data_IF_885293903590
#
_entry.id   IF_885293903590
#
_cell.length_a   1.000
_cell.length_b   1.000
_cell.length_c   1.000
_cell.angle_alpha   90.00
_cell.angle_beta   90.00
_cell.angle_gamma   90.00
#
_symmetry.space_group_name_H-M   'P 1'
#
loop_
_entity.id
_entity.type
_entity.pdbx_description
1 polymer ?
#
# COMPACT_ATOMS: atom_id res chain seq x y z
N UNK A 1 2.37 25.06 -7.42
CA UNK A 1 1.67 25.87 -7.06
C UNK A 1 0.55 25.70 -6.13
N UNK A 2 -0.15 26.66 -5.19
CA UNK A 2 -1.07 26.64 -4.71
C UNK A 2 -2.16 27.17 -5.94
N UNK A 3 -3.52 26.79 -5.38
CA UNK A 3 -4.48 27.78 -5.63
C UNK A 3 -5.89 27.77 -4.90
N UNK A 4 -6.24 28.66 -4.12
CA UNK A 4 -8.27 28.47 -3.49
C UNK A 4 -9.04 29.76 -4.17
N UNK A 5 -10.38 29.44 -4.91
CA UNK A 5 -11.28 30.02 -4.90
C UNK A 5 -12.83 29.57 -3.44
N UNK A 6 -13.07 31.06 -3.03
CA UNK A 6 -14.11 30.82 -2.07
C UNK A 6 -15.00 31.00 -3.05
N UNK A 7 -16.57 31.04 -2.81
CA UNK A 7 -17.88 30.56 -3.64
C UNK A 7 -18.75 31.10 -2.64
N UNK A 8 -19.58 31.61 -2.17
CA UNK A 8 -20.56 32.06 -1.46
C UNK A 8 -22.07 31.74 -1.98
N UNK A 9 -22.60 30.71 -2.04
CA UNK A 9 -24.07 30.76 -2.09
C UNK A 9 -25.14 30.79 -0.96
N UNK A 10 -26.01 31.73 -1.30
CA UNK A 10 -27.06 32.09 -0.15
C UNK A 10 -28.82 31.48 -0.56
N UNK A 11 -28.98 30.25 0.17
CA UNK A 11 -30.36 29.95 -0.26
C UNK A 11 -31.03 30.40 1.34
N UNK A 12 -32.57 30.61 0.87
CA UNK A 12 -33.39 31.25 1.93
C UNK A 12 -33.31 30.87 3.35
N UNK A 13 -32.50 29.73 3.67
CA UNK A 13 -32.57 29.05 5.30
C UNK A 13 -31.26 28.73 5.21
N UNK A 14 -29.71 28.80 4.81
CA UNK A 14 -28.58 28.63 4.96
C UNK A 14 -27.57 29.20 4.24
N UNK A 15 -26.48 29.38 4.95
CA UNK A 15 -25.16 30.17 4.49
C UNK A 15 -24.09 28.97 3.78
N UNK A 16 -24.05 28.99 2.51
CA UNK A 16 -23.09 27.69 2.30
C UNK A 16 -21.91 28.47 1.52
N UNK A 17 -20.63 28.04 2.45
CA UNK A 17 -19.58 28.53 1.86
C UNK A 17 -18.19 27.67 1.45
N UNK A 18 -17.93 27.89 -0.06
CA UNK A 18 -17.14 26.28 -0.68
C UNK A 18 -15.78 27.17 -0.72
N UNK A 19 -14.70 26.28 -0.15
CA UNK A 19 -13.38 26.61 -0.14
C UNK A 19 -12.71 25.45 -1.24
N UNK A 20 -12.39 25.74 -2.17
CA UNK A 20 -11.62 24.92 -2.88
C UNK A 20 -10.36 25.53 -3.30
N UNK A 21 -9.73 24.07 -3.11
CA UNK A 21 -7.87 24.21 -2.75
C UNK A 21 -7.19 23.37 -4.15
N UNK A 22 -6.37 23.31 -4.52
CA UNK A 22 -5.76 22.65 -5.60
C UNK A 22 -3.91 23.48 -5.41
N UNK A 23 -3.52 22.26 -4.62
CA UNK A 23 -2.16 21.49 -4.84
C UNK A 23 -1.56 21.29 -6.14
N UNK A 24 -0.25 21.76 -6.68
CA UNK A 24 0.08 20.82 -8.09
C UNK A 24 1.97 20.99 -7.87
N UNK A 25 2.52 19.70 -7.96
CA UNK A 25 3.46 19.39 -8.67
C UNK A 25 3.81 19.92 -10.08
N UNK A 26 4.74 21.04 -10.22
CA UNK A 26 4.91 21.32 -11.41
C UNK A 26 5.50 20.13 -12.34
N UNK A 27 4.78 20.05 -13.68
CA UNK A 27 6.24 19.54 -15.10
C UNK A 27 8.28 19.84 -14.56
N UNK A 28 8.72 19.00 -14.90
CA UNK A 28 9.95 19.55 -14.79
C UNK A 28 10.47 20.17 -12.99
N UNK A 29 9.85 19.64 -12.33
CA UNK A 29 10.36 20.00 -10.83
C UNK A 29 11.35 19.36 -10.05
N UNK A 30 11.39 18.36 -10.62
CA UNK A 30 12.58 17.03 -10.76
C UNK A 30 12.43 16.57 -9.14
N UNK A 31 11.55 16.99 -8.22
CA UNK A 31 11.40 16.68 -6.94
C UNK A 31 9.96 16.03 -6.63
N UNK A 32 10.00 15.30 -5.79
CA UNK A 32 8.45 14.82 -4.97
C UNK A 32 8.32 15.51 -3.77
N UNK A 33 7.21 16.62 -3.71
CA UNK A 33 6.53 17.19 -2.64
C UNK A 33 4.97 16.05 -1.88
N UNK A 34 5.43 16.90 -0.68
CA UNK A 34 4.69 16.07 0.25
C UNK A 34 2.69 16.23 -0.24
N UNK A 35 2.03 15.84 -0.13
CA UNK A 35 0.45 16.43 -0.54
C UNK A 35 0.01 16.84 1.15
N UNK A 36 0.57 18.53 1.19
CA UNK A 36 0.30 18.96 2.17
C UNK A 36 -0.42 20.53 1.80
N UNK A 37 -0.80 21.00 2.17
CA UNK A 37 -1.63 21.99 1.16
C UNK A 37 -1.98 23.00 2.58
N UNK A 38 -1.36 24.36 2.56
CA UNK A 38 -1.46 25.43 3.58
C UNK A 38 -2.20 26.77 3.00
N UNK A 39 -2.77 27.37 3.59
CA UNK A 39 -3.32 28.95 2.70
C UNK A 39 -3.48 29.44 4.12
N UNK A 40 -2.87 30.60 4.22
CA UNK A 40 -3.64 31.72 4.95
C UNK A 40 -4.11 32.81 3.97
N UNK A 41 -5.40 33.74 4.46
CA UNK A 41 -5.69 34.74 3.94
C UNK A 41 -5.54 35.72 4.47
N UNK A 42 -5.50 37.43 4.03
CA UNK A 42 -5.66 38.67 4.98
C UNK A 42 -7.35 38.35 5.28
N UNK A 43 -8.10 38.32 4.60
CA UNK A 43 -9.90 38.48 4.82
C UNK A 43 -10.25 37.08 5.51
N UNK A 44 -11.07 36.87 6.71
CA UNK A 44 -11.68 36.15 6.67
C UNK A 44 -12.19 35.00 6.35
N UNK A 45 -12.15 34.24 6.67
CA UNK A 45 -13.27 32.46 5.78
C UNK A 45 -14.37 32.52 6.41
N UNK A 46 -14.39 32.63 8.32
CA UNK A 46 -15.51 32.64 8.76
C UNK A 46 -15.24 33.90 9.59
N UNK A 47 -16.23 34.29 10.12
CA UNK A 47 -16.73 35.21 11.16
C UNK A 47 -15.75 34.62 12.51
N UNK A 48 -16.52 33.03 12.92
CA UNK A 48 -16.66 32.76 13.85
C UNK A 48 -17.26 31.07 13.47
N UNK A 49 -16.15 30.39 13.98
CA UNK A 49 -15.86 29.14 13.44
C UNK A 49 -17.18 28.47 14.08
N UNK A 50 -17.74 28.69 15.55
CA UNK A 50 -18.65 27.86 16.15
C UNK A 50 -20.26 27.65 15.29
N UNK A 51 -20.12 29.32 14.66
CA UNK A 51 -21.43 29.33 13.85
C UNK A 51 -21.67 28.11 13.00
N UNK A 52 -20.24 27.12 12.43
CA UNK A 52 -20.73 26.83 11.38
C UNK A 52 -20.17 25.07 11.68
N UNK A 53 -20.60 24.37 10.67
CA UNK A 53 -20.16 22.70 10.28
C UNK A 53 -19.34 22.81 9.02
N UNK A 54 -18.41 22.02 9.02
CA UNK A 54 -17.05 21.62 7.87
C UNK A 54 -18.06 20.19 7.32
N UNK A 55 -18.13 20.26 6.09
CA UNK A 55 -17.39 18.71 5.27
C UNK A 55 -17.02 19.17 3.76
N UNK A 56 -16.09 17.41 4.21
CA UNK A 56 -15.23 17.38 2.34
C UNK A 56 -16.08 17.02 1.77
N UNK A 57 -16.02 17.73 0.72
CA UNK A 57 -17.49 17.20 -0.05
C UNK A 57 -16.72 16.35 -1.64
N UNK A 58 -15.53 17.03 -2.03
CA UNK A 58 -15.11 15.73 -2.97
C UNK A 58 -13.60 15.94 -2.07
N UNK A 59 -12.62 15.49 -2.60
CA UNK A 59 -11.27 15.68 -3.38
C UNK A 59 -10.99 14.67 -4.17
N UNK A 60 -10.02 14.55 -5.05
CA UNK A 60 -9.06 14.02 -5.89
C UNK A 60 -7.56 13.61 -5.69
N UNK A 61 -7.04 12.41 -5.97
CA UNK A 61 -5.51 12.23 -5.16
C UNK A 61 -5.03 11.54 -5.90
N UNK A 62 -3.90 11.41 -6.66
CA UNK A 62 -3.27 10.89 -8.07
C UNK A 62 -2.82 9.10 -7.19
N UNK A 63 -3.26 8.51 -8.20
CA UNK A 63 -3.35 6.98 -7.07
C UNK A 63 -1.31 6.33 -7.39
N UNK A 64 -0.98 6.72 -6.55
CA UNK A 64 0.30 6.65 -7.05
C UNK A 64 0.72 5.82 -5.54
N UNK A 65 0.26 5.02 -4.76
CA UNK A 65 0.44 4.47 -3.20
C UNK A 65 1.60 3.03 -3.55
N UNK A 66 2.22 2.95 -2.57
CA UNK A 66 2.90 1.68 -2.51
C UNK A 66 2.11 0.51 -2.42
N UNK A 67 1.99 -0.36 -2.92
CA UNK A 67 1.19 -1.35 -2.64
C UNK A 67 1.43 -2.18 -1.39
N UNK A 68 2.62 -1.46 -0.47
CA UNK A 68 2.80 -1.71 0.52
C UNK A 68 4.69 -1.56 1.01
N UNK A 69 4.40 -1.53 2.33
CA UNK A 69 5.91 -0.97 2.64
C UNK A 69 6.16 -2.45 3.32
N UNK A 70 8.05 -2.28 2.64
CA UNK A 70 8.93 -3.54 3.14
C UNK A 70 9.08 -3.06 4.39
N UNK A 71 9.24 -4.05 5.22
CA UNK A 71 9.40 -4.42 6.76
C UNK A 71 11.23 -3.65 7.06
N UNK A 72 11.05 -3.40 8.22
CA UNK A 72 12.61 -2.49 8.23
C UNK A 72 13.63 -3.80 9.09
N UNK A 73 12.72 -5.09 9.60
CA UNK A 73 13.34 -5.90 10.18
C UNK A 73 13.71 -7.30 9.22
N UNK A 74 14.57 -7.39 8.50
CA UNK A 74 14.76 -8.29 7.44
C UNK A 74 14.57 -9.73 7.86
N UNK A 75 14.60 -10.24 9.20
CA UNK A 75 14.19 -11.53 9.16
C UNK A 75 12.58 -12.29 9.14
N UNK A 76 11.86 -10.92 9.04
CA UNK A 76 10.42 -11.09 8.60
C UNK A 76 10.34 -11.42 7.28
N UNK A 77 11.19 -11.29 6.13
CA UNK A 77 10.69 -11.97 5.35
C UNK A 77 12.18 -12.67 4.31
N UNK A 78 12.26 -13.94 4.79
CA UNK A 78 13.26 -14.59 4.48
C UNK A 78 12.59 -15.94 3.22
N UNK A 79 13.80 -16.43 2.62
CA UNK A 79 13.61 -17.83 2.19
C UNK A 79 14.98 -18.66 2.46
N UNK A 80 14.32 -20.08 2.64
CA UNK A 80 15.11 -21.35 2.74
C UNK A 80 14.84 -21.79 2.02
N UNK A 81 16.13 -22.70 1.17
CA UNK A 81 16.16 -23.91 0.12
C UNK A 81 17.18 -24.57 1.32
N UNK A 82 16.53 -26.22 1.08
CA UNK A 82 17.42 -27.01 1.63
C UNK A 82 17.65 -28.39 0.15
N UNK A 83 18.90 -29.16 0.82
CA UNK A 83 19.34 -30.15 -0.25
C UNK A 83 19.99 -30.93 0.81
N UNK A 84 19.41 -32.15 0.69
CA UNK A 84 19.62 -33.11 1.97
C UNK A 84 19.95 -32.44 3.37
N UNK A 85 21.41 -32.88 4.15
CA UNK A 85 21.41 -31.96 4.78
C UNK A 85 21.37 -30.28 5.29
N UNK A 86 22.25 -29.86 4.11
CA UNK A 86 22.92 -28.62 3.85
C UNK A 86 21.09 -27.71 3.55
N UNK A 87 21.89 -26.47 4.32
CA UNK A 87 20.00 -25.58 4.77
C UNK A 87 20.35 -24.23 4.13
N UNK A 88 19.91 -23.36 3.65
CA UNK A 88 20.56 -21.98 3.93
C UNK A 88 19.35 -20.87 3.90
N UNK A 89 19.78 -20.26 4.59
CA UNK A 89 18.45 -19.25 4.83
C UNK A 89 18.86 -17.67 4.67
N UNK A 90 18.31 -17.16 3.59
CA UNK A 90 18.46 -15.74 2.76
C UNK A 90 17.27 -14.93 3.25
N UNK A 91 17.91 -13.41 3.47
CA UNK A 91 16.72 -12.41 3.98
C UNK A 91 16.63 -12.15 2.32
N UNK A 92 15.44 -11.72 2.06
CA UNK A 92 15.16 -10.34 1.33
C UNK A 92 15.65 -9.50 1.71
N UNK A 93 16.22 -8.52 0.28
CA UNK A 93 17.34 -7.35 0.44
C UNK A 93 16.44 -6.21 -0.23
N UNK A 94 15.66 -5.23 0.61
CA UNK A 94 14.96 -4.34 -0.38
C UNK A 94 16.34 -3.37 -0.86
N UNK A 95 15.79 -3.13 -2.31
CA UNK A 95 16.49 -2.22 -3.24
C UNK A 95 15.08 -1.35 -3.61
N UNK A 96 15.78 -0.35 -3.64
CA UNK A 96 15.33 1.08 -3.84
C UNK A 96 15.51 1.08 -4.91
N UNK A 97 13.74 1.20 -5.95
CA UNK A 97 13.91 1.80 -7.60
C UNK A 97 13.93 3.00 -7.81
N UNK A 98 12.94 3.64 -7.08
CA UNK A 98 12.59 5.41 -7.18
C UNK A 98 13.61 5.89 -6.21
N UNK A 99 14.31 6.58 -6.38
CA UNK A 99 14.79 7.63 -5.15
C UNK A 99 13.61 8.72 -4.67
N UNK A 100 12.47 8.94 -5.82
CA UNK A 100 11.76 9.76 -5.48
C UNK A 100 10.45 9.63 -4.94
N UNK A 101 10.23 8.06 -4.38
CA UNK A 101 8.93 7.24 -3.57
C UNK A 101 9.37 7.64 -2.01
N UNK A 102 8.11 6.90 -1.42
CA UNK A 102 8.33 6.42 -0.27
C UNK A 102 9.16 5.72 0.00
N UNK A 103 9.89 5.69 0.65
CA UNK A 103 10.93 4.88 1.49
C UNK A 103 10.68 3.32 1.73
N UNK A 104 11.24 2.48 1.20
CA UNK A 104 11.12 1.01 1.13
C UNK A 104 9.30 0.88 0.60
N UNK A 105 9.07 1.90 -0.24
CA UNK A 105 7.58 1.39 -0.74
C UNK A 105 8.04 0.10 -2.30
N UNK A 106 6.73 -0.58 -2.00
CA UNK A 106 6.87 -1.88 -3.60
C UNK A 106 5.93 -0.73 -4.07
N UNK A 107 6.03 -0.53 -5.51
CA UNK A 107 5.01 0.08 -6.31
C UNK A 107 4.22 -0.92 -7.48
N UNK A 108 5.42 -1.95 -7.63
CA UNK A 108 4.71 -2.99 -8.43
C UNK A 108 5.79 -4.17 -7.98
N UNK A 109 4.00 -5.11 -8.02
CA UNK A 109 5.04 -6.69 -8.15
C UNK A 109 5.61 -6.92 -8.38
N UNK A 110 6.37 -6.65 -9.45
CA UNK A 110 7.56 -7.22 -10.17
C UNK A 110 8.70 -6.52 -9.64
N UNK A 111 8.63 -5.82 -9.18
CA UNK A 111 9.54 -4.98 -8.12
C UNK A 111 10.04 -6.19 -7.10
N UNK A 112 8.86 -6.70 -6.11
CA UNK A 112 8.58 -7.09 -5.50
C UNK A 112 9.07 -8.89 -5.52
N UNK A 113 9.15 -9.43 -6.90
CA UNK A 113 9.30 -10.58 -7.53
C UNK A 113 10.91 -10.40 -7.86
N UNK A 114 11.53 -9.22 -8.12
CA UNK A 114 12.89 -9.57 -8.46
C UNK A 114 13.62 -9.19 -6.90
N UNK A 115 13.26 -8.40 -5.83
CA UNK A 115 13.47 -8.79 -4.78
C UNK A 115 14.11 -10.59 -4.20
N UNK A 116 12.69 -10.76 -4.56
CA UNK A 116 12.51 -12.32 -3.79
C UNK A 116 13.42 -13.35 -4.73
N UNK A 117 13.17 -12.64 -6.18
CA UNK A 117 14.01 -13.85 -6.70
C UNK A 117 15.68 -13.96 -6.21
N UNK A 118 16.19 -12.50 -6.63
CA UNK A 118 17.20 -12.19 -5.80
C UNK A 118 17.66 -12.99 -4.95
N UNK A 119 16.89 -13.11 -3.57
CA UNK A 119 16.89 -13.64 -2.62
C UNK A 119 17.32 -15.27 -2.74
N UNK A 120 16.59 -15.81 -3.97
CA UNK A 120 16.38 -17.34 -4.12
C UNK A 120 17.70 -17.63 -4.53
N UNK A 121 18.70 -17.14 -5.53
CA UNK A 121 19.37 -17.40 -6.27
C UNK A 121 20.81 -16.85 -5.45
N UNK A 122 20.80 -16.02 -4.42
CA UNK A 122 22.08 -16.12 -3.49
C UNK A 122 21.69 -17.09 -2.85
N UNK A 123 20.50 -17.60 -1.91
CA UNK A 123 20.76 -18.99 -1.17
C UNK A 123 20.81 -19.77 -1.85
N UNK A 124 20.85 -20.51 -3.61
CA UNK A 124 21.13 -21.40 -4.25
C UNK A 124 22.33 -21.52 -4.41
N UNK A 125 23.02 -20.27 -4.67
CA UNK A 125 24.40 -20.04 -5.22
C UNK A 125 25.47 -20.63 -3.80
N UNK A 126 24.75 -19.95 -2.32
CA UNK A 126 25.40 -20.22 -0.92
C UNK A 126 24.90 -21.93 -1.03
N UNK A 127 24.31 -22.65 -1.28
CA UNK A 127 23.94 -24.12 -1.20
C UNK A 127 25.05 -24.85 -2.60
N UNK A 128 25.44 -24.56 -3.41
CA UNK A 128 26.16 -24.87 -4.62
C UNK A 128 27.61 -24.37 -3.96
N UNK A 129 27.98 -23.62 -3.19
CA UNK A 129 29.11 -23.91 -2.32
C UNK A 129 29.57 -25.09 -1.34
N UNK A 130 28.30 -25.30 -0.57
CA UNK A 130 28.25 -26.53 0.54
C UNK A 130 28.06 -27.91 -0.54
N UNK A 131 27.52 -27.96 -1.40
CA UNK A 131 27.49 -28.94 -2.46
C UNK A 131 27.57 -28.71 -4.10
N UNK A 132 28.62 -28.91 -4.23
CA UNK A 132 28.84 -28.86 -6.18
C UNK A 132 28.33 -29.33 -7.05
N UNK A 133 28.14 -30.68 -6.54
CA UNK A 133 27.08 -31.48 -7.06
C UNK A 133 25.74 -31.08 -7.68
N UNK A 134 25.44 -30.46 -7.17
CA UNK A 134 24.06 -30.30 -7.46
C UNK A 134 23.91 -29.33 -9.16
N UNK A 135 22.83 -29.81 -9.72
CA UNK A 135 23.18 -29.87 -11.10
C UNK A 135 21.70 -29.13 -11.76
N UNK A 136 20.78 -28.99 -10.53
CA UNK A 136 19.72 -28.27 -10.85
C UNK A 136 19.94 -26.92 -10.67
N UNK A 137 18.52 -25.83 -10.65
CA UNK A 137 18.80 -24.57 -10.97
C UNK A 137 18.14 -23.74 -9.82
N UNK A 138 18.05 -22.38 -9.65
CA UNK A 138 17.37 -21.82 -8.40
C UNK A 138 15.65 -21.81 -8.88
N UNK A 139 14.94 -22.23 -8.04
CA UNK A 139 13.63 -22.12 -8.17
C UNK A 139 13.27 -20.28 -8.67
N UNK A 140 12.06 -20.03 -9.21
CA UNK A 140 12.15 -18.39 -8.80
C UNK A 140 10.81 -18.27 -9.24
N UNK A 141 10.46 -17.06 -8.89
CA UNK A 141 8.65 -16.57 -8.71
C UNK A 141 8.66 -15.58 -9.94
N UNK A 142 7.72 -15.74 -10.45
CA UNK A 142 6.67 -15.31 -11.53
C UNK A 142 5.59 -14.57 -11.55
N UNK A 143 5.52 -12.87 -11.68
CA UNK A 143 3.79 -12.77 -12.14
C UNK A 143 2.97 -12.72 -13.36
N UNK A 144 2.21 -13.14 -13.53
CA UNK A 144 1.15 -13.46 -14.63
C UNK A 144 0.19 -12.20 -15.09
N UNK A 145 1.21 -11.22 -15.82
CA UNK A 145 0.09 -9.49 -16.23
C UNK A 145 -0.88 -10.55 -17.18
N UNK A 146 -0.66 -11.36 -17.90
CA UNK A 146 -1.58 -11.53 -19.06
C UNK A 146 -2.94 -12.07 -19.16
N UNK A 147 -3.31 -13.32 -17.78
CA UNK A 147 -4.05 -14.38 -17.70
C UNK A 147 -4.77 -14.19 -16.42
N UNK A 148 -3.99 -13.72 -15.59
CA UNK A 148 -4.44 -14.14 -13.77
C UNK A 148 -4.34 -13.80 -12.78
N UNK A 149 -3.48 -12.20 -12.92
CA UNK A 149 -2.60 -11.37 -12.07
C UNK A 149 -2.24 -12.33 -10.83
N UNK A 150 -2.07 -13.42 -10.67
CA UNK A 150 -1.08 -14.16 -9.89
C UNK A 150 0.13 -14.43 -9.69
N UNK A 151 1.01 -14.68 -8.42
CA UNK A 151 2.22 -15.28 -8.41
C UNK A 151 2.28 -16.36 -8.89
N UNK A 152 3.76 -17.13 -9.49
CA UNK A 152 3.97 -18.87 -9.55
C UNK A 152 5.08 -19.05 -9.38
N UNK A 153 5.22 -19.83 -8.67
CA UNK A 153 6.74 -20.75 -8.56
C UNK A 153 6.66 -21.73 -9.73
N UNK A 154 7.89 -21.19 -9.85
CA UNK A 154 8.90 -22.40 -11.53
C UNK A 154 9.38 -23.03 -10.36
N UNK A 155 9.52 -24.40 -10.34
CA UNK A 155 10.57 -24.82 -9.61
C UNK A 155 11.22 -26.01 -10.74
N UNK A 156 12.52 -26.45 -10.74
CA UNK A 156 12.90 -27.84 -10.76
C UNK A 156 12.63 -28.92 -10.67
N UNK A 157 12.14 -29.86 -11.55
CA UNK A 157 11.82 -31.23 -11.32
C UNK A 157 12.35 -31.82 -9.92
N UNK A 158 13.34 -31.04 -9.18
CA UNK A 158 14.05 -31.84 -7.70
C UNK A 158 13.81 -31.41 -6.89
N UNK A 159 12.48 -30.19 -6.88
CA UNK A 159 11.96 -29.77 -5.90
C UNK A 159 10.85 -30.27 -5.76
N UNK A 160 10.17 -31.57 -6.34
CA UNK A 160 8.98 -32.60 -6.67
C UNK A 160 8.80 -33.38 -5.64
N UNK A 161 8.12 -32.96 -4.63
CA UNK A 161 7.47 -33.89 -3.33
C UNK A 161 7.28 -35.29 -4.12
N UNK A 162 8.20 -36.30 -3.09
CA UNK A 162 8.24 -37.70 -3.58
C UNK A 162 9.50 -38.40 -3.94
N UNK A 163 10.07 -37.59 -4.57
CA UNK A 163 11.34 -37.76 -5.51
C UNK A 163 12.24 -38.06 -4.49
N UNK A 164 12.44 -36.65 -4.31
CA UNK A 164 13.92 -36.06 -3.36
C UNK A 164 13.34 -35.45 -2.15
N UNK A 165 12.76 -35.76 -1.17
CA UNK A 165 12.22 -35.51 0.04
C UNK A 165 12.68 -34.72 0.92
N UNK A 166 14.27 -34.37 0.29
CA UNK A 166 15.44 -33.50 0.91
C UNK A 166 15.83 -32.08 0.47
N UNK A 167 14.79 -31.80 -0.56
CA UNK A 167 15.21 -30.70 -1.72
C UNK A 167 13.77 -29.90 -1.55
N UNK A 168 14.00 -29.46 -0.73
CA UNK A 168 12.64 -28.09 -0.49
C UNK A 168 13.18 -26.59 -0.53
N UNK A 169 11.84 -25.83 -0.82
CA UNK A 169 11.89 -24.31 -0.89
C UNK A 169 10.86 -23.87 0.43
N UNK A 170 11.13 -23.15 1.54
CA UNK A 170 10.52 -22.57 2.39
C UNK A 170 10.49 -21.29 2.33
N UNK A 171 9.76 -20.64 3.39
CA UNK A 171 9.10 -19.19 3.53
C UNK A 171 8.98 -19.06 4.89
N UNK A 172 10.07 -17.87 5.38
CA UNK A 172 9.58 -17.59 6.64
C UNK A 172 7.63 -16.97 7.11
N UNK A 173 6.94 -17.35 7.82
CA UNK A 173 5.95 -16.89 8.14
C UNK A 173 5.20 -15.59 7.57
N UNK A 174 6.11 -14.41 8.48
CA UNK A 174 5.73 -13.46 7.58
C UNK A 174 5.39 -13.31 6.27
N UNK A 175 6.43 -13.53 5.22
CA UNK A 175 6.62 -13.41 3.96
C UNK A 175 5.41 -14.41 3.48
N UNK A 176 5.31 -16.13 4.02
CA UNK A 176 4.32 -16.57 3.65
C UNK A 176 2.77 -15.97 3.66
N UNK A 177 2.16 -15.66 4.86
CA UNK A 177 1.29 -15.21 5.11
C UNK A 177 0.75 -13.76 4.39
N UNK A 178 2.24 -13.05 3.74
CA UNK A 178 1.84 -11.63 3.02
C UNK A 178 1.86 -11.90 1.82
N UNK A 179 1.91 -12.67 0.96
CA UNK A 179 1.87 -12.87 -0.30
C UNK A 179 1.36 -14.47 -0.85
N UNK A 180 1.88 -15.67 0.13
CA UNK A 180 1.96 -16.55 -0.46
C UNK A 180 0.57 -17.90 0.12
N UNK A 181 -0.21 -17.01 0.98
CA UNK A 181 -0.87 -18.04 2.19
C UNK A 181 -2.35 -18.98 1.18
N UNK A 182 -2.00 -19.01 -0.08
CA UNK A 182 -3.07 -19.43 -1.17
C UNK A 182 -1.73 -20.55 -1.97
N UNK A 183 -0.90 -20.76 -1.99
CA UNK A 183 0.10 -21.96 -2.34
C UNK A 183 -0.02 -23.13 -1.70
N UNK A 184 0.42 -24.06 -2.39
CA UNK A 184 0.46 -25.36 -1.60
C UNK A 184 1.45 -25.86 -0.66
N UNK A 185 1.01 -26.13 0.29
CA UNK A 185 1.81 -26.05 1.34
C UNK A 185 2.05 -28.07 1.84
N UNK A 186 3.06 -28.61 1.81
CA UNK A 186 3.71 -29.75 2.14
C UNK A 186 2.62 -30.12 3.30
N UNK A 187 2.40 -31.77 3.05
CA UNK A 187 1.48 -31.95 3.90
C UNK A 187 0.15 -31.86 4.37
N UNK A 188 -0.39 -30.83 3.55
CA UNK A 188 -1.81 -30.38 2.97
C UNK A 188 -2.37 -29.91 4.50
N UNK A 189 -1.25 -29.29 5.42
CA UNK A 189 -1.71 -28.62 6.41
C UNK A 189 -0.24 -27.50 6.96
N UNK A 190 -0.87 -26.37 6.96
CA UNK A 190 0.44 -25.18 7.51
C UNK A 190 1.24 -25.43 8.81
N UNK A 191 2.64 -26.54 8.02
CA UNK A 191 3.21 -26.90 9.46
C UNK A 191 4.28 -26.31 9.42
N UNK A 192 4.56 -25.50 10.40
CA UNK A 192 6.27 -24.89 10.45
C UNK A 192 7.24 -25.89 11.12
N UNK A 193 7.78 -25.94 9.69
CA UNK A 193 9.68 -26.65 9.75
C UNK A 193 10.86 -26.04 10.19
N UNK A 194 10.75 -26.00 11.23
CA UNK A 194 11.88 -25.06 12.11
C UNK A 194 11.82 -23.83 11.54
N UNK A 195 10.74 -23.03 11.92
CA UNK A 195 9.93 -22.00 11.84
C UNK A 195 10.05 -21.44 10.36
N UNK A 196 10.15 -22.26 9.55
CA UNK A 196 9.42 -21.77 7.94
C UNK A 196 8.46 -22.92 7.88
N UNK A 197 7.67 -22.23 6.77
CA UNK A 197 6.58 -23.16 5.65
C UNK A 197 7.14 -23.18 4.42
N UNK A 198 7.63 -24.46 4.56
CA UNK A 198 7.39 -25.59 3.44
C UNK A 198 6.54 -25.48 2.00
N UNK A 199 6.91 -24.90 1.04
CA UNK A 199 5.80 -25.32 -0.13
C UNK A 199 5.97 -26.61 -0.44
N UNK A 200 4.66 -26.98 -1.45
CA UNK A 200 4.55 -28.17 -1.83
C UNK A 200 4.71 -28.07 -3.32
N UNK A 201 5.69 -29.06 -3.95
CA UNK A 201 5.70 -29.09 -5.49
C UNK A 201 5.18 -30.55 -6.18
N UNK A 202 3.68 -30.15 -6.15
CA UNK A 202 3.39 -31.83 -6.31
C UNK A 202 2.92 -32.00 -7.71
N UNK A 203 3.22 -33.12 -8.09
CA UNK A 203 3.44 -33.30 -10.05
C UNK A 203 1.94 -33.51 -10.00
N UNK A 204 0.42 -33.18 -9.27
CA UNK A 204 -0.62 -33.80 -9.75
C UNK A 204 -1.67 -33.09 -10.87
N UNK A 205 -1.09 -32.06 -11.96
CA UNK A 205 -1.54 -31.36 -12.93
C UNK A 205 -0.08 -31.83 -13.83
N UNK A 206 -0.19 -32.90 -15.18
CA UNK A 206 0.41 -32.22 -15.99
C UNK A 206 0.43 -31.26 -17.01
N UNK A 207 -0.55 -30.65 -16.76
CA UNK A 207 -0.48 -29.45 -17.48
C UNK A 207 0.51 -28.00 -17.18
N UNK A 208 0.79 -28.53 -16.04
CA UNK A 208 1.94 -27.06 -14.91
C UNK A 208 3.02 -27.71 -15.62
N UNK A 209 3.25 -28.74 -16.06
CA UNK A 209 4.72 -28.83 -16.45
C UNK A 209 5.46 -27.75 -18.01
N UNK A 210 6.45 -26.98 -17.85
CA UNK A 210 7.61 -26.24 -18.47
C UNK A 210 8.40 -26.70 -18.84
N UNK A 211 9.24 -26.59 -20.29
CA UNK A 211 10.42 -27.19 -20.60
C UNK A 211 10.83 -25.55 -20.99
N UNK A 212 11.77 -25.04 -20.09
CA UNK A 212 12.81 -24.00 -20.28
C UNK A 212 14.34 -24.47 -20.53
N UNK A 213 14.90 -23.40 -21.60
CA UNK A 213 15.86 -23.92 -21.89
C UNK A 213 16.22 -25.44 -21.90
N UNK A 214 15.74 -26.73 -22.34
CA UNK A 214 15.49 -27.78 -22.64
C UNK A 214 15.77 -28.82 -21.52
N UNK A 215 15.39 -27.89 -20.23
CA UNK A 215 15.03 -28.83 -18.49
C UNK A 215 13.49 -28.45 -17.95
N UNK A 216 13.38 -29.08 -17.59
CA UNK A 216 11.58 -29.13 -17.02
C UNK A 216 11.92 -28.40 -15.65
N UNK A 217 10.87 -27.94 -15.65
CA UNK A 217 10.23 -27.66 -14.19
C UNK A 217 8.70 -27.58 -14.68
N UNK A 218 8.16 -27.57 -13.17
CA UNK A 218 6.91 -27.08 -12.21
C UNK A 218 6.68 -25.83 -12.07
N UNK A 219 5.04 -25.40 -12.49
CA UNK A 219 4.74 -24.38 -12.48
C UNK A 219 3.52 -24.49 -11.20
N UNK A 220 3.67 -23.68 -10.10
CA UNK A 220 2.42 -23.87 -9.11
C UNK A 220 2.27 -22.77 -8.68
N UNK A 221 0.92 -22.18 -9.12
CA UNK A 221 -0.22 -21.16 -8.69
C UNK A 221 -0.54 -21.28 -7.33
N UNK A 222 -0.50 -19.70 -7.10
CA UNK A 222 -1.21 -19.69 -5.96
C UNK A 222 -3.29 -19.24 -6.41
N UNK A 223 -3.63 -20.00 -5.57
CA UNK A 223 -5.11 -19.78 -5.66
C UNK A 223 -6.11 -18.91 -5.87
N UNK A 224 -5.32 -17.41 -5.29
CA UNK A 224 -6.20 -16.78 -5.40
C UNK A 224 -5.22 -15.21 -6.27
N UNK A 225 -5.89 -13.92 -6.63
CA UNK A 225 -5.35 -12.92 -7.04
C UNK A 225 -4.67 -12.20 -6.00
N UNK A 226 -2.79 -12.63 -6.64
CA UNK A 226 -1.89 -11.40 -6.12
C UNK A 226 -2.12 -9.85 -5.57
N UNK A 227 -2.89 -9.73 -6.20
CA UNK A 227 -3.32 -8.17 -5.83
C UNK A 227 -3.83 -7.93 -4.95
N UNK A 228 -5.08 -8.67 -4.52
CA UNK A 228 -5.72 -8.42 -3.40
C UNK A 228 -4.81 -8.87 -2.22
N UNK A 229 -3.98 -9.46 -2.08
CA UNK A 229 -3.50 -9.87 -1.10
C UNK A 229 -2.07 -9.05 -0.96
N UNK A 230 -1.88 -8.52 -1.75
CA UNK A 230 -0.25 -7.67 -1.31
C UNK A 230 -1.07 -6.20 -1.45
N UNK A 231 -2.36 -5.90 -1.55
CA UNK A 231 -2.96 -4.10 -1.30
C UNK A 231 -3.01 -4.29 0.37
N UNK A 232 -2.29 -3.23 1.37
CA UNK A 232 -2.32 -3.60 2.59
C UNK A 232 -2.47 -2.28 3.13
N UNK A 233 -2.53 -1.26 2.49
CA UNK A 233 -3.57 -0.06 3.45
C UNK A 233 -4.76 -0.08 3.31
N UNK A 234 -5.45 0.65 4.28
CA UNK A 234 -6.52 -0.15 4.80
C UNK A 234 -7.07 1.51 4.46
N UNK A 235 -6.64 2.70 4.57
CA UNK A 235 -7.14 3.98 4.97
C UNK A 235 -6.29 5.25 4.01
N UNK A 236 -6.99 6.02 3.42
CA UNK A 236 -6.63 7.49 3.08
C UNK A 236 -7.26 8.17 4.04
N UNK A 237 -6.43 9.12 4.78
CA UNK A 237 -6.80 9.58 5.88
C UNK A 237 -6.37 11.28 5.83
N UNK A 238 -7.24 12.34 5.82
CA UNK A 238 -7.07 13.67 5.49
C UNK A 238 -7.37 14.05 6.76
N UNK A 239 -6.02 15.22 6.95
CA UNK A 239 -5.71 15.68 8.86
C UNK A 239 -5.59 16.97 8.43
N UNK A 240 -6.04 18.02 9.37
CA UNK A 240 -5.66 19.51 9.58
C UNK A 240 -5.14 19.94 10.47
N UNK A 241 -4.00 20.91 10.92
CA UNK A 241 -3.77 21.49 12.12
C UNK A 241 -4.46 22.51 12.15
N UNK A 242 -4.76 23.43 11.73
CA UNK A 242 -5.12 24.48 11.43
C UNK A 242 -7.04 24.84 12.12
N UNK A 243 -7.47 23.77 11.22
CA UNK A 243 -8.98 24.02 11.10
C UNK A 243 -9.08 23.58 12.91
N UNK A 244 -10.37 23.94 13.50
CA UNK A 244 -10.15 23.62 14.61
C UNK A 244 -12.15 23.09 14.74
N UNK A 245 -11.35 21.51 14.64
CA UNK A 245 -12.35 20.59 15.10
C UNK A 245 -11.82 20.03 16.14
N UNK A 246 -12.36 18.80 16.70
CA UNK A 246 -11.95 17.89 18.04
C UNK A 246 -11.37 16.78 17.36
N UNK A 247 -10.27 16.70 18.35
CA UNK A 247 -9.26 15.91 17.56
C UNK A 247 -10.28 14.55 18.07
N UNK A 248 -9.89 13.33 17.37
CA UNK A 248 -9.96 12.16 17.55
C UNK A 248 -8.50 11.34 17.76
N UNK A 249 -8.99 10.21 18.70
CA UNK A 249 -8.12 9.55 19.13
C UNK A 249 -7.94 8.13 17.54
N UNK A 250 -6.44 8.39 16.77
CA UNK A 250 -5.99 7.47 16.39
C UNK A 250 -5.36 6.22 16.85
N UNK A 251 -6.19 5.06 16.55
CA UNK A 251 -5.74 3.88 17.17
C UNK A 251 -4.18 3.12 16.72
N UNK A 252 -2.59 4.10 16.49
CA UNK A 252 -1.87 3.66 16.12
C UNK A 252 -0.89 3.43 17.06
N UNK A 253 0.63 3.29 16.64
CA UNK A 253 1.48 3.06 17.72
C UNK A 253 1.87 3.80 17.82
N UNK A 254 1.53 5.33 17.55
CA UNK A 254 2.01 7.06 18.02
C UNK A 254 0.75 7.14 19.51
N UNK A 255 0.04 6.83 19.54
CA UNK A 255 -0.81 7.42 20.38
C UNK A 255 -1.13 8.65 20.31
N UNK A 256 -1.12 9.40 19.34
CA UNK A 256 -1.80 10.79 19.04
C UNK A 256 -3.13 11.33 18.43
N UNK A 257 -3.52 12.20 19.26
CA UNK A 257 -4.78 12.99 18.93
C UNK A 257 -4.47 13.13 17.59
N UNK A 258 -5.10 12.99 16.57
CA UNK A 258 -4.98 14.19 15.82
C UNK A 258 -6.25 14.76 15.15
N UNK A 259 -6.57 15.57 14.30
CA UNK A 259 -7.65 16.49 13.57
C UNK A 259 -8.09 15.97 12.30
N UNK A 260 -8.96 15.12 12.42
CA UNK A 260 -9.42 14.42 11.29
C UNK A 260 -10.74 14.72 10.29
N UNK A 261 -10.34 15.59 9.13
CA UNK A 261 -11.29 15.74 8.37
C UNK A 261 -11.99 15.04 8.02
N UNK A 262 -11.53 14.27 7.45
CA UNK A 262 -12.40 12.54 6.99
C UNK A 262 -11.06 11.64 6.42
N UNK A 263 -12.32 10.47 6.47
CA UNK A 263 -11.34 9.37 6.14
C UNK A 263 -12.31 8.29 5.63
N UNK A 264 -11.59 7.77 4.31
CA UNK A 264 -12.14 6.67 3.77
C UNK A 264 -11.30 5.54 3.17
N UNK A 265 -11.76 4.14 2.94
CA UNK A 265 -11.52 3.21 2.44
C UNK A 265 -11.45 2.83 1.10
N UNK A 266 -10.14 3.23 0.09
CA UNK A 266 -10.17 3.29 -1.08
C UNK A 266 -10.80 1.80 -1.87
N UNK A 267 -12.11 1.94 -2.31
CA UNK A 267 -12.61 0.84 -3.02
C UNK A 267 -11.61 0.22 -4.58
N UNK A 268 -10.62 -0.66 -4.23
CA UNK A 268 -9.77 -1.37 -5.17
C UNK A 268 -9.82 -1.48 -6.40
N UNK A 269 -10.98 -0.95 -6.95
CA UNK A 269 -11.46 -1.17 -8.35
C UNK A 269 -11.44 -0.02 -9.04
N UNK A 270 -11.66 1.13 -8.59
CA UNK A 270 -11.70 2.59 -8.59
C UNK A 270 -9.67 3.16 -8.86
N UNK A 271 -8.95 2.54 -8.09
CA UNK A 271 -7.49 2.91 -8.12
C UNK A 271 -6.58 2.18 -8.66
N UNK A 272 -7.26 0.75 -9.24
CA UNK A 272 -6.65 -0.53 -10.78
C UNK A 272 -6.64 0.39 -12.68
N UNK A 273 -7.73 1.00 -12.35
CA UNK A 273 -7.97 1.73 -13.75
C UNK A 273 -7.40 3.18 -14.09
N UNK A 274 -7.38 4.40 -12.81
CA UNK A 274 -7.33 5.11 -12.72
C UNK A 274 -6.24 5.82 -12.52
N UNK A 275 -5.93 6.97 -13.27
CA UNK A 275 -4.44 7.72 -12.24
C UNK A 275 -4.56 8.33 -11.10
N UNK A 276 -6.07 8.58 -10.57
CA UNK A 276 -6.71 9.12 -9.67
C UNK A 276 -7.29 8.54 -8.53
N UNK A 277 -8.01 8.55 -7.41
CA UNK A 277 -8.48 8.49 -6.38
C UNK A 277 -9.51 9.59 -6.23
N UNK A 278 -10.67 9.05 -6.44
CA UNK A 278 -11.71 10.24 -6.21
C UNK A 278 -12.95 9.80 -5.36
N UNK A 279 -13.31 11.01 -4.08
CA UNK A 279 -13.78 10.82 -2.62
C UNK A 279 -14.92 11.82 -3.53
N UNK A 280 -16.36 11.30 -3.02
CA UNK A 280 -17.29 12.35 -3.16
C UNK A 280 -17.94 11.85 -2.61
N UNK A 281 -18.75 12.94 -0.94
CA UNK A 281 -18.97 12.78 0.24
C UNK A 281 -20.87 12.18 -0.17
N UNK A 282 -20.92 11.32 0.48
CA UNK A 282 -22.81 10.81 -0.32
C UNK A 282 -23.21 9.88 1.12
N UNK A 283 -23.83 10.11 2.19
CA UNK A 283 -24.24 11.41 2.81
C UNK A 283 -23.35 12.31 3.08
N UNK A 284 -23.22 13.72 3.11
CA UNK A 284 -22.46 14.52 3.50
C UNK A 284 -21.94 14.48 5.11
N UNK A 285 -20.89 14.23 5.37
CA UNK A 285 -20.47 14.21 7.07
C UNK A 285 -19.94 15.67 7.18
N UNK A 286 -20.84 15.61 8.21
CA UNK A 286 -20.59 17.44 8.68
C UNK A 286 -19.78 17.33 10.56
N UNK A 287 -18.82 18.03 10.62
CA UNK A 287 -18.09 18.10 11.71
C UNK A 287 -18.36 19.49 12.17
N UNK A 288 -18.43 19.47 13.39
CA UNK A 288 -18.57 20.62 14.01
C UNK A 288 -16.96 21.67 14.16
N UNK A 289 -17.55 22.83 14.35
CA UNK A 289 -16.10 23.55 14.38
C UNK A 289 -16.50 24.11 15.94
N UNK A 290 -15.24 24.09 16.43
CA UNK A 290 -15.08 24.30 18.21
C UNK A 290 -14.27 25.35 18.36
N UNK A 291 -13.89 26.47 17.48
CA UNK A 291 -13.50 27.80 17.78
C UNK A 291 -14.42 28.68 18.16
N UNK A 292 -14.06 29.80 18.95
CA UNK A 292 -14.91 31.15 18.52
C UNK A 292 -14.07 32.02 18.12
N UNK A 293 -12.87 31.94 17.47
CA UNK A 293 -12.29 32.80 16.52
C UNK A 293 -12.57 32.71 15.26
N UNK A 294 -11.70 33.46 14.46
CA UNK A 294 -12.38 33.85 13.15
C UNK A 294 -11.45 32.66 12.22
N UNK A 295 -11.59 31.98 11.32
CA UNK A 295 -11.00 31.47 10.66
C UNK A 295 -10.17 32.01 9.53
N UNK A 296 -9.25 31.77 9.44
CA UNK A 296 -8.38 32.64 8.11
C UNK A 296 -7.29 31.62 7.49
N UNK A 297 -6.53 30.64 8.46
CA UNK A 297 -5.87 29.15 7.42
C UNK A 297 -6.45 28.13 7.20
N UNK A 298 -6.66 27.55 6.19
CA UNK A 298 -6.67 26.21 6.09
C UNK A 298 -5.33 25.43 5.45
N UNK A 299 -5.83 24.23 6.44
CA UNK A 299 -4.69 23.21 5.76
C UNK A 299 -4.91 21.52 5.65
N UNK A 300 -4.59 21.22 4.77
CA UNK A 300 -4.56 19.86 4.47
C UNK A 300 -3.48 18.99 4.75
N UNK A 301 -3.25 17.82 5.23
CA UNK A 301 -2.83 16.88 5.08
C UNK A 301 -3.01 15.25 4.43
N UNK A 302 -2.87 14.88 3.71
CA UNK A 302 -3.11 13.62 3.04
C UNK A 302 -2.04 12.58 3.77
N UNK A 303 -2.52 11.14 4.52
CA UNK A 303 -1.78 10.18 5.17
C UNK A 303 -2.58 9.24 4.49
N UNK A 304 -1.77 7.95 4.51
CA UNK A 304 -2.00 6.70 3.82
C UNK A 304 -1.74 5.55 5.39
N UNK A 305 -3.13 5.30 5.87
CA UNK A 305 -2.68 4.34 6.52
C UNK A 305 -2.39 2.77 6.29
N UNK A 306 -1.32 1.78 6.59
CA UNK A 306 -1.57 0.32 5.94
C UNK A 306 -1.97 -0.28 7.80
N UNK A 307 -1.86 -1.51 7.03
CA UNK A 307 -2.18 -2.42 7.91
C UNK A 307 -2.13 -2.66 8.90
N UNK A 308 -0.47 -2.45 8.96
CA UNK A 308 0.60 -2.37 10.06
C UNK A 308 0.61 -1.53 11.50
N UNK A 309 -0.60 -0.08 10.89
CA UNK A 309 -0.96 0.57 11.72
C UNK A 309 0.29 1.96 11.50
N UNK A 310 0.73 2.00 10.45
CA UNK A 310 2.15 2.80 9.94
C UNK A 310 1.00 3.90 9.27
N UNK A 311 1.77 4.90 9.47
CA UNK A 311 1.08 6.80 8.48
C UNK A 311 2.07 6.67 7.73
N UNK A 312 1.95 6.70 6.75
CA UNK A 312 2.73 7.75 5.54
C UNK A 312 2.17 9.03 5.09
N UNK A 313 2.77 10.02 4.85
CA UNK A 313 2.46 11.21 4.25
C UNK A 313 2.27 10.76 2.65
N UNK A 314 1.28 11.02 1.83
CA UNK A 314 0.86 11.19 0.81
C UNK A 314 1.94 11.81 0.08
N UNK A 315 2.70 12.12 -1.15
CA UNK A 315 3.34 12.86 -1.79
C UNK A 315 3.06 12.81 -3.34
N UNK A 316 3.08 14.22 -4.26
CA UNK A 316 2.99 14.17 -5.34
C UNK A 316 3.97 13.99 -6.04
N UNK A 317 4.54 13.37 -7.51
CA UNK A 317 5.22 13.44 -8.01
C UNK A 317 5.12 14.42 -9.24
N UNK A 318 6.04 14.81 -9.88
CA UNK A 318 6.02 15.95 -11.15
C UNK A 318 5.12 15.31 -12.18
N UNK A 319 4.38 16.59 -11.98
CA UNK A 319 3.12 16.74 -12.99
C UNK A 319 1.65 16.08 -12.42
N UNK A 320 1.59 15.82 -11.19
CA UNK A 320 0.54 15.70 -10.24
C UNK A 320 0.22 16.62 -9.97
N UNK A 321 -1.60 16.59 -9.05
CA UNK A 321 -2.04 17.75 -8.45
C UNK A 321 -2.94 17.04 -7.26
N UNK A 322 -3.18 17.61 -6.29
CA UNK A 322 -4.53 17.35 -5.48
C UNK A 322 -5.46 18.20 -5.35
N UNK A 323 -6.43 17.63 -5.79
CA UNK A 323 -8.05 19.07 -5.15
C UNK A 323 -8.78 18.32 -4.07
N UNK A 324 -9.52 19.41 -3.46
CA UNK A 324 -10.12 19.14 -2.66
C UNK A 324 -11.15 20.65 -2.73
N UNK A 325 -12.41 20.20 -2.16
CA UNK A 325 -13.92 21.08 -2.06
C UNK A 325 -14.00 20.90 -0.42
N UNK A 326 -14.20 21.64 0.20
CA UNK A 326 -14.49 21.90 1.37
C UNK A 326 -15.82 22.72 1.31
N UNK A 327 -16.84 22.61 2.03
CA UNK A 327 -17.83 23.21 2.39
C UNK A 327 -18.68 23.53 3.72
N UNK A 328 -18.25 24.74 4.25
CA UNK A 328 -18.80 25.61 5.77
C UNK A 328 -20.55 25.86 5.19
N UNK A 329 -20.98 25.20 6.22
CA UNK A 329 -22.44 25.50 6.81
C UNK A 329 -22.60 26.00 7.67
N UNK A 330 -23.38 27.44 7.60
CA UNK A 330 -23.92 27.76 9.23
C UNK A 330 -24.94 27.25 9.67
N UNK A 331 -24.72 26.94 11.05
CA UNK A 331 -25.41 26.26 11.64
C UNK A 331 -26.69 27.34 11.64
N UNK A 332 -27.81 26.60 11.54
CA UNK A 332 -29.13 27.60 11.92
C UNK A 332 -29.42 27.63 13.32
N UNK A 333 -29.33 28.76 13.65
CA UNK A 333 -30.00 29.03 15.27
C UNK A 333 -30.76 28.21 16.17
N UNK A 334 -30.13 27.37 16.89
CA UNK A 334 -30.52 26.34 17.70
C UNK A 334 -30.95 27.76 18.62
N UNK A 335 -31.97 28.68 18.21
CA UNK A 335 -32.35 29.89 18.87
C UNK A 335 -33.79 30.11 19.01
N UNK A 336 -34.80 29.13 19.46
CA UNK A 336 -36.26 29.28 20.24
C UNK A 336 -36.63 28.67 21.26
#
# INVERSE_FOLDING_TARGET
>A
MSSSAIIKEETDSEEYIYYNLRLSNPIGSGTVIPTAYSSTRVDQILDKCNNYKLSVIRFQLPANFPLFIYPQEPSLFQVKLTNGANSVTQNLTYTQKYETYIERGIYYVNHYIEILNKALEQAHAAILILDPTIAYEAPFFVYDTNATTKIYLVAPVEYLDGNLSNISLSLSPTLFNFGFQEMPVADGNLILHNNFIKLSVFDNKIDNKVTLNSKDYYKIYSETDTTSTLNKFSDIVVLTDSIPISPENIASQLNETQRILTDFVPISEQGLNGSYYQYFANPYRYTNLVSNESLRKVDIKIYILYQTGEYYQHRLLPNEYFTAKLMFVRNEKINS
#
